data_IF_972671728714
#
_entry.id   IF_972671728714
#
_cell.length_a   1.000
_cell.length_b   1.000
_cell.length_c   1.000
_cell.angle_alpha   90.00
_cell.angle_beta   90.00
_cell.angle_gamma   90.00
#
_symmetry.space_group_name_H-M   'P 1'
#
loop_
_entity.id
_entity.type
_entity.pdbx_description
1 polymer ?
#
# COMPACT_ATOMS: atom_id res chain seq x y z
N UNK A 1 53.72 34.53 -23.99
CA UNK A 1 53.03 35.29 -22.82
C UNK A 1 54.06 36.75 -23.07
N UNK A 2 55.48 36.65 -23.47
CA UNK A 2 56.58 38.02 -22.89
C UNK A 2 55.92 38.77 -24.24
N UNK A 3 55.66 38.73 -25.85
CA UNK A 3 55.12 39.79 -26.57
C UNK A 3 53.99 41.39 -26.21
N UNK A 4 53.25 39.97 -25.49
CA UNK A 4 52.08 40.98 -25.21
C UNK A 4 52.56 41.92 -24.08
N UNK A 5 53.23 41.31 -23.07
CA UNK A 5 53.66 42.35 -21.76
C UNK A 5 55.03 43.43 -22.59
N UNK A 6 55.23 43.17 -22.95
CA UNK A 6 56.26 44.11 -23.68
C UNK A 6 55.53 45.47 -24.73
N UNK A 7 54.47 44.89 -25.32
CA UNK A 7 53.54 46.00 -26.15
C UNK A 7 52.63 46.20 -25.29
N UNK A 8 52.07 45.97 -24.13
CA UNK A 8 51.52 46.79 -23.07
C UNK A 8 52.29 47.60 -22.37
N UNK A 9 53.51 46.98 -22.22
CA UNK A 9 54.30 48.07 -21.87
C UNK A 9 54.84 49.35 -22.36
N UNK A 10 55.24 49.24 -23.82
CA UNK A 10 55.08 49.89 -24.34
C UNK A 10 54.59 51.29 -25.28
N UNK A 11 53.24 50.74 -25.09
CA UNK A 11 51.66 51.41 -24.88
C UNK A 11 51.65 52.49 -23.75
N UNK A 12 51.91 51.55 -22.21
CA UNK A 12 51.80 52.45 -21.39
C UNK A 12 52.78 53.52 -21.05
N UNK A 13 53.91 53.08 -21.84
CA UNK A 13 55.05 54.27 -21.81
C UNK A 13 54.27 55.28 -22.57
N UNK A 14 54.28 55.16 -23.83
CA UNK A 14 53.49 56.04 -25.01
C UNK A 14 52.32 56.84 -24.32
N UNK A 15 51.66 56.56 -23.61
CA UNK A 15 50.54 56.72 -23.30
C UNK A 15 51.08 57.92 -21.71
N UNK A 16 51.75 57.62 -20.64
CA UNK A 16 52.44 58.03 -20.06
C UNK A 16 53.19 59.34 -20.42
N UNK A 17 53.73 59.00 -21.39
CA UNK A 17 54.79 60.29 -22.28
C UNK A 17 53.53 61.39 -22.78
N UNK A 18 52.92 60.34 -23.92
CA UNK A 18 50.97 61.43 -24.15
C UNK A 18 50.38 62.62 -22.70
N UNK A 19 50.30 61.87 -21.94
CA UNK A 19 49.92 62.83 -20.75
C UNK A 19 50.73 63.80 -19.79
N UNK A 20 51.91 63.22 -20.11
CA UNK A 20 53.24 63.94 -19.77
C UNK A 20 53.18 65.64 -20.35
N UNK A 21 52.67 65.38 -21.79
CA UNK A 21 52.73 66.54 -22.72
C UNK A 21 51.48 67.38 -22.71
N UNK A 22 50.17 66.90 -22.40
CA UNK A 22 49.18 67.18 -22.18
C UNK A 22 49.34 67.84 -20.86
N UNK A 23 49.76 67.55 -19.83
CA UNK A 23 49.69 68.31 -18.42
C UNK A 23 50.90 69.82 -18.37
N UNK A 24 51.71 69.79 -19.33
CA UNK A 24 52.82 71.02 -19.84
C UNK A 24 51.80 72.09 -20.42
N UNK A 25 51.21 71.47 -21.81
CA UNK A 25 50.12 72.02 -22.36
C UNK A 25 49.41 73.52 -21.75
N UNK A 26 48.56 72.66 -21.07
CA UNK A 26 47.48 72.90 -20.53
C UNK A 26 47.78 73.08 -18.76
N UNK A 27 48.08 74.41 -18.16
CA UNK A 27 47.93 74.48 -16.79
C UNK A 27 46.77 75.44 -16.06
N UNK A 28 45.65 74.52 -16.24
CA UNK A 28 44.24 75.01 -15.90
C UNK A 28 45.04 74.80 -13.90
N UNK A 29 44.39 75.95 -13.00
CA UNK A 29 44.51 75.80 -12.00
C UNK A 29 43.24 76.12 -11.00
N UNK A 30 42.92 74.96 -9.94
CA UNK A 30 41.58 75.14 -9.64
C UNK A 30 42.07 75.51 -8.16
N UNK A 31 41.45 76.52 -8.42
CA UNK A 31 41.04 77.68 -6.86
C UNK A 31 39.65 77.53 -5.88
N UNK A 32 40.14 76.64 -4.48
CA UNK A 32 39.33 76.65 -3.69
C UNK A 32 39.44 77.91 -2.75
N UNK A 33 37.97 78.46 -2.61
CA UNK A 33 38.04 79.70 -1.33
C UNK A 33 36.88 79.25 -0.18
N UNK A 34 37.58 78.88 0.43
CA UNK A 34 36.20 78.93 1.69
C UNK A 34 36.67 79.68 3.10
N UNK A 35 35.51 81.24 3.30
CA UNK A 35 35.99 82.18 3.89
C UNK A 35 37.61 83.02 3.67
N UNK A 36 38.21 82.74 4.78
CA UNK A 36 39.60 83.27 4.66
C UNK A 36 40.83 82.51 3.93
N UNK A 37 40.27 81.03 4.10
CA UNK A 37 41.57 80.29 3.53
C UNK A 37 41.53 80.38 2.01
N UNK A 38 42.36 80.58 1.29
CA UNK A 38 42.78 80.00 -0.16
C UNK A 38 43.55 79.15 -0.92
N UNK A 39 43.09 77.91 -1.13
CA UNK A 39 43.95 76.90 -2.01
C UNK A 39 44.00 76.96 -3.32
N UNK A 40 45.39 76.93 -3.72
CA UNK A 40 45.69 77.23 -5.04
C UNK A 40 46.30 76.08 -5.53
N UNK A 41 45.74 74.95 -6.50
CA UNK A 41 46.68 73.88 -7.09
C UNK A 41 46.33 73.84 -8.15
N UNK A 42 47.15 72.98 -8.78
CA UNK A 42 46.93 73.36 -10.38
C UNK A 42 46.42 71.97 -10.57
N UNK A 43 45.52 71.64 -11.59
CA UNK A 43 44.59 70.85 -11.82
C UNK A 43 45.12 69.60 -11.51
N UNK A 44 45.83 69.16 -12.64
CA UNK A 44 46.55 67.83 -12.25
C UNK A 44 46.80 67.67 -10.76
N UNK A 45 47.20 68.24 -9.87
CA UNK A 45 47.77 68.08 -8.54
C UNK A 45 46.10 67.47 -7.67
N UNK A 46 45.20 68.15 -7.91
CA UNK A 46 44.03 68.10 -7.80
C UNK A 46 43.73 66.75 -7.85
N UNK A 47 43.64 66.12 -9.37
CA UNK A 47 43.11 64.94 -10.23
C UNK A 47 44.24 63.71 -9.09
N UNK A 48 45.07 64.02 -9.13
CA UNK A 48 45.73 62.92 -8.36
C UNK A 48 45.52 62.84 -6.99
N UNK A 49 45.47 63.94 -6.37
CA UNK A 49 44.58 64.10 -4.81
C UNK A 49 42.80 63.16 -4.83
N UNK A 50 42.44 63.37 -6.22
CA UNK A 50 41.14 62.45 -5.83
C UNK A 50 41.87 61.14 -6.01
N UNK A 51 42.17 60.72 -7.23
CA UNK A 51 43.03 59.42 -7.31
C UNK A 51 43.42 58.57 -6.53
N UNK A 52 44.08 59.07 -5.20
CA UNK A 52 44.19 58.83 -4.40
C UNK A 52 43.38 58.41 -2.82
N UNK A 53 43.11 59.28 -2.83
CA UNK A 53 41.43 59.67 -1.83
C UNK A 53 40.79 58.43 -2.41
N UNK A 54 40.28 58.25 -3.84
CA UNK A 54 39.14 57.13 -4.21
C UNK A 54 40.13 55.60 -4.00
N UNK A 55 41.56 55.79 -4.24
CA UNK A 55 42.37 54.50 -4.13
C UNK A 55 42.42 53.93 -2.93
N UNK A 56 42.51 55.18 -1.71
CA UNK A 56 42.68 54.86 -0.32
C UNK A 56 40.98 54.28 -0.07
N UNK A 57 39.46 55.16 -0.45
CA UNK A 57 38.77 54.44 -0.04
C UNK A 57 38.56 52.67 -0.94
N UNK A 58 39.03 52.32 -1.38
CA UNK A 58 38.94 51.03 -2.64
C UNK A 58 39.05 50.58 -1.89
N UNK A 59 41.14 50.57 -1.55
CA UNK A 59 41.41 50.32 -0.08
C UNK A 59 41.08 49.65 1.22
N UNK A 60 40.54 50.89 1.74
CA UNK A 60 39.48 50.99 2.81
C UNK A 60 38.22 49.85 2.79
N UNK A 61 37.43 49.90 1.68
CA UNK A 61 36.34 49.00 1.26
C UNK A 61 36.84 47.63 1.19
N UNK A 62 38.04 47.47 0.74
CA UNK A 62 38.47 46.03 0.80
C UNK A 62 38.86 45.48 1.95
N UNK A 63 39.53 46.49 2.78
CA UNK A 63 40.11 45.88 3.94
C UNK A 63 38.39 45.78 5.12
N UNK A 64 37.67 46.47 5.28
CA UNK A 64 37.16 46.27 5.33
C UNK A 64 35.84 45.33 5.20
N UNK A 65 35.68 44.71 3.48
CA UNK A 65 35.39 43.53 3.13
C UNK A 65 35.84 42.07 4.08
N UNK A 66 37.49 42.46 4.11
CA UNK A 66 37.72 41.31 4.37
C UNK A 66 37.65 40.92 6.10
N UNK A 67 37.78 42.06 6.76
CA UNK A 67 37.77 42.06 7.68
C UNK A 67 36.39 41.65 8.77
N UNK A 68 35.71 41.88 8.14
CA UNK A 68 33.97 41.88 8.56
C UNK A 68 33.11 40.62 7.47
N UNK A 69 33.89 40.27 6.62
CA UNK A 69 33.99 39.10 6.27
C UNK A 69 34.08 37.82 7.00
N UNK A 70 34.77 37.74 7.77
CA UNK A 70 35.04 37.03 8.93
C UNK A 70 33.96 36.59 9.96
N UNK A 71 33.00 37.81 10.00
CA UNK A 71 32.04 37.80 11.23
C UNK A 71 31.26 37.31 10.49
N UNK A 72 30.59 36.83 8.89
CA UNK A 72 29.76 36.43 8.69
C UNK A 72 27.99 36.32 8.45
N UNK A 73 27.98 38.01 8.56
CA UNK A 73 26.37 38.63 8.40
C UNK A 73 26.27 38.77 7.20
N UNK A 74 26.21 38.47 5.89
CA UNK A 74 25.97 38.51 4.54
C UNK A 74 27.20 38.13 3.56
N UNK A 75 27.76 36.83 3.25
CA UNK A 75 28.67 36.26 2.42
C UNK A 75 27.16 35.32 1.51
N UNK A 76 26.96 35.88 0.38
CA UNK A 76 26.36 34.80 -0.74
C UNK A 76 26.78 33.79 -0.98
N UNK A 77 28.41 33.44 -0.77
CA UNK A 77 29.07 32.42 -0.94
C UNK A 77 28.95 31.31 0.41
N UNK A 78 28.09 31.83 1.55
CA UNK A 78 27.80 30.85 2.13
C UNK A 78 26.93 30.17 2.33
N UNK A 79 25.72 30.64 1.49
CA UNK A 79 24.75 30.66 1.07
C UNK A 79 24.71 28.92 0.06
N UNK A 80 25.42 29.50 -0.88
CA UNK A 80 25.84 28.33 -2.21
C UNK A 80 26.49 27.25 -1.63
N UNK A 81 27.50 27.69 -0.51
CA UNK A 81 27.88 26.19 0.16
C UNK A 81 27.05 25.32 1.02
N UNK A 82 26.13 26.13 1.63
CA UNK A 82 25.08 25.30 2.52
C UNK A 82 24.08 24.64 1.44
N UNK A 83 23.78 25.28 0.40
CA UNK A 83 23.00 24.18 -0.54
C UNK A 83 23.79 23.31 -1.22
N UNK A 84 25.02 23.49 -1.79
CA UNK A 84 25.86 22.13 -2.16
C UNK A 84 26.01 21.03 -0.75
N UNK A 85 26.69 21.56 0.44
CA UNK A 85 26.37 20.82 1.36
C UNK A 85 24.97 19.80 0.99
N UNK A 86 23.62 20.89 1.41
CA UNK A 86 22.32 19.83 1.49
C UNK A 86 22.68 18.65 0.57
N UNK A 87 22.93 19.70 -0.88
CA UNK A 87 22.58 18.72 -2.13
C UNK A 87 23.30 17.60 -2.29
N UNK A 88 24.89 17.51 -1.62
CA UNK A 88 25.77 16.34 -1.07
C UNK A 88 25.46 15.28 -0.44
N UNK A 89 24.46 16.01 0.80
CA UNK A 89 24.12 15.07 1.86
C UNK A 89 22.62 14.48 1.01
N UNK A 90 21.88 14.80 0.78
CA UNK A 90 20.86 14.54 -0.20
C UNK A 90 21.16 12.96 -0.90
N UNK A 91 22.03 13.28 -2.32
CA UNK A 91 22.69 12.83 -2.81
C UNK A 91 23.25 11.70 -2.39
N UNK A 92 24.15 11.55 -1.55
CA UNK A 92 25.06 10.26 -0.89
C UNK A 92 23.89 9.76 0.30
N UNK A 93 23.03 10.42 0.94
CA UNK A 93 22.46 9.46 1.72
C UNK A 93 21.03 9.13 1.17
N UNK A 94 20.51 9.24 0.31
CA UNK A 94 19.73 8.39 -0.94
C UNK A 94 20.33 7.35 -1.27
N UNK A 95 21.79 7.42 -1.78
CA UNK A 95 22.36 6.57 -2.34
C UNK A 95 23.11 5.61 -1.30
N UNK A 96 23.05 5.95 -0.11
CA UNK A 96 23.12 5.05 1.08
C UNK A 96 22.16 4.21 1.44
N UNK A 97 20.91 4.91 1.16
CA UNK A 97 19.65 3.85 1.66
C UNK A 97 19.23 2.90 0.59
N UNK A 98 19.38 3.71 -0.63
CA UNK A 98 19.37 2.50 -1.81
C UNK A 98 20.20 1.30 -1.50
N UNK A 99 21.41 1.35 -1.37
CA UNK A 99 22.72 0.70 -0.98
C UNK A 99 22.12 -0.62 0.32
N UNK A 100 21.44 0.10 1.05
CA UNK A 100 20.99 -0.55 2.63
C UNK A 100 21.71 -0.35 3.53
N UNK A 101 22.36 0.61 3.71
CA UNK A 101 23.34 0.90 4.36
C UNK A 101 22.90 2.24 5.02
N UNK A 102 22.12 1.50 6.29
CA UNK A 102 20.94 2.19 6.86
C UNK A 102 21.85 3.65 7.82
N UNK A 103 22.84 3.26 8.52
CA UNK A 103 23.84 4.16 9.58
C UNK A 103 23.86 5.16 9.00
N UNK A 104 24.81 5.41 7.72
CA UNK A 104 25.22 6.52 6.87
C UNK A 104 24.08 7.41 6.54
N UNK A 105 22.75 6.71 5.59
CA UNK A 105 21.69 6.92 5.18
C UNK A 105 21.09 7.86 6.43
N UNK A 106 20.73 7.67 7.15
CA UNK A 106 19.77 7.81 8.82
C UNK A 106 20.71 9.79 9.08
N UNK A 107 22.35 9.46 9.50
CA UNK A 107 23.14 10.47 9.27
C UNK A 107 22.99 11.72 8.27
N UNK A 108 23.19 11.33 6.89
CA UNK A 108 23.36 12.27 6.10
C UNK A 108 21.64 13.10 5.67
N UNK A 109 21.10 12.09 5.86
CA UNK A 109 18.98 12.45 5.63
C UNK A 109 18.24 13.21 7.21
N UNK A 110 18.84 12.58 8.20
CA UNK A 110 18.47 13.46 9.11
C UNK A 110 18.89 14.82 9.19
N UNK A 111 20.26 15.54 8.61
CA UNK A 111 20.93 16.27 8.39
C UNK A 111 20.27 17.28 7.57
N UNK A 112 20.19 16.73 5.96
CA UNK A 112 18.74 17.04 5.10
C UNK A 112 17.78 17.51 5.88
N UNK A 113 17.20 16.67 6.58
CA UNK A 113 15.85 17.06 7.04
C UNK A 113 15.49 18.37 7.69
N UNK A 114 16.95 18.90 8.77
CA UNK A 114 16.77 20.01 9.09
C UNK A 114 17.47 21.06 8.51
N UNK A 115 17.75 20.97 7.11
CA UNK A 115 18.83 22.03 6.69
C UNK A 115 18.36 22.56 5.05
N UNK A 116 17.53 21.05 4.93
CA UNK A 116 16.00 21.50 3.69
C UNK A 116 14.93 22.09 4.09
N UNK A 117 14.41 23.39 2.87
CA UNK A 117 12.94 23.64 3.17
C UNK A 117 12.04 22.76 2.79
N UNK A 118 12.17 21.41 2.33
CA UNK A 118 10.87 20.70 2.00
C UNK A 118 11.70 19.84 2.93
N UNK A 119 11.19 19.10 4.48
CA UNK A 119 11.85 18.50 5.30
C UNK A 119 11.43 16.75 5.30
N UNK A 120 9.63 16.56 4.49
CA UNK A 120 8.74 15.64 4.86
C UNK A 120 9.91 14.62 4.27
N UNK A 121 10.49 14.18 2.82
CA UNK A 121 10.95 12.89 2.33
C UNK A 121 12.31 12.33 2.89
N UNK A 122 12.77 13.47 3.32
CA UNK A 122 14.17 13.09 3.80
C UNK A 122 13.82 12.92 5.55
N UNK A 123 12.94 13.20 6.49
CA UNK A 123 12.19 12.76 7.48
C UNK A 123 11.84 11.65 7.47
N UNK A 124 10.91 10.94 6.87
CA UNK A 124 10.36 9.57 6.33
C UNK A 124 11.74 8.62 6.31
N UNK A 125 12.35 9.14 4.92
CA UNK A 125 13.65 7.96 4.60
C UNK A 125 14.70 7.89 5.95
N UNK A 126 14.78 9.32 6.61
CA UNK A 126 15.73 8.41 8.00
C UNK A 126 14.70 7.74 9.07
N UNK A 127 13.29 8.01 9.00
CA UNK A 127 12.52 7.17 10.51
C UNK A 127 12.43 5.38 9.65
N UNK A 128 12.80 5.51 8.58
CA UNK A 128 12.72 3.88 7.66
C UNK A 128 14.24 3.76 8.07
N UNK A 129 15.58 4.28 7.86
CA UNK A 129 16.35 3.92 8.12
C UNK A 129 16.93 3.35 9.67
N UNK A 130 16.28 4.08 10.16
CA UNK A 130 16.54 3.56 12.06
C UNK A 130 15.30 3.21 12.39
N UNK A 131 14.58 2.30 11.57
CA UNK A 131 14.19 1.26 11.84
C UNK A 131 14.73 0.16 11.52
N UNK A 132 15.37 -0.19 10.27
CA UNK A 132 15.83 -0.99 9.61
C UNK A 132 17.31 -1.04 10.75
N UNK A 133 17.81 -0.25 11.31
CA UNK A 133 18.72 -0.40 12.85
C UNK A 133 18.15 -0.59 13.94
N UNK A 134 16.81 -1.30 14.07
CA UNK A 134 16.51 -1.53 15.34
C UNK A 134 16.11 -0.53 16.68
N UNK A 135 15.97 0.56 15.46
CA UNK A 135 16.17 2.44 16.21
C UNK A 135 15.10 2.67 16.65
N UNK A 136 13.86 2.14 16.96
CA UNK A 136 12.76 2.30 17.03
C UNK A 136 12.32 3.63 17.89
N UNK A 137 13.27 4.07 18.87
CA UNK A 137 12.55 5.23 19.59
C UNK A 137 13.00 6.78 18.73
N UNK A 138 14.69 6.43 17.85
CA UNK A 138 14.55 7.48 17.11
C UNK A 138 13.74 7.57 16.02
N UNK A 139 12.93 6.82 15.18
CA UNK A 139 12.31 6.74 14.04
C UNK A 139 10.86 7.34 14.95
N UNK A 140 10.56 6.60 15.84
CA UNK A 140 9.21 7.27 16.75
C UNK A 140 9.69 8.99 16.97
N UNK A 141 10.80 9.72 17.72
CA UNK A 141 10.82 10.69 17.82
C UNK A 141 10.74 11.28 16.44
N UNK A 142 11.60 11.21 15.40
CA UNK A 142 11.77 11.37 13.98
C UNK A 142 10.08 11.86 13.42
N UNK A 143 9.70 11.06 13.29
CA UNK A 143 8.03 10.86 12.77
C UNK A 143 7.40 11.77 13.89
N UNK A 144 7.30 12.19 15.35
CA UNK A 144 6.36 13.13 16.33
C UNK A 144 7.36 14.89 15.65
N UNK A 145 8.49 14.62 15.59
CA UNK A 145 9.39 15.93 14.67
C UNK A 145 8.34 16.68 13.56
N UNK A 146 8.32 15.21 12.93
CA UNK A 146 7.99 15.68 11.79
C UNK A 146 6.58 16.26 11.68
N UNK A 147 5.47 15.57 12.41
CA UNK A 147 4.12 16.31 12.72
C UNK A 147 4.12 17.28 13.71
N UNK A 148 5.33 17.67 14.45
CA UNK A 148 4.73 19.17 14.82
C UNK A 148 5.46 19.96 13.84
N UNK A 149 6.16 19.59 12.97
CA UNK A 149 7.04 20.87 12.21
C UNK A 149 5.89 21.05 10.58
N UNK A 150 5.06 20.00 10.30
CA UNK A 150 4.35 19.68 9.15
C UNK A 150 3.08 18.91 9.25
N UNK A 151 2.03 20.21 10.26
CA UNK A 151 0.38 19.19 10.15
C UNK A 151 0.03 19.11 9.13
N UNK A 152 0.11 20.30 8.04
CA UNK A 152 -0.03 20.04 6.83
C UNK A 152 -0.34 18.18 6.52
N UNK A 153 0.96 17.70 6.42
CA UNK A 153 1.27 16.68 5.57
C UNK A 153 0.94 15.17 6.67
N UNK A 154 0.03 15.45 7.40
CA UNK A 154 -0.36 14.27 8.16
C UNK A 154 -0.69 13.10 7.56
N UNK A 155 -1.10 12.88 6.51
CA UNK A 155 -1.70 11.31 5.89
C UNK A 155 -0.13 10.69 5.75
N UNK A 156 0.62 11.39 4.62
CA UNK A 156 2.49 10.80 4.33
C UNK A 156 2.79 10.41 5.88
N UNK A 157 3.08 11.00 7.18
CA UNK A 157 3.35 10.72 8.56
C UNK A 157 2.69 9.21 8.92
N UNK A 158 1.51 9.34 8.56
CA UNK A 158 0.77 7.95 9.29
C UNK A 158 0.98 6.78 8.55
N UNK A 159 1.00 7.27 7.06
CA UNK A 159 0.93 6.37 6.16
C UNK A 159 2.68 5.42 6.63
N UNK A 160 3.53 6.21 7.16
CA UNK A 160 4.86 5.91 7.43
C UNK A 160 5.06 5.14 8.98
N UNK A 161 4.23 5.65 9.78
CA UNK A 161 3.92 5.58 10.70
C UNK A 161 3.41 4.23 10.98
N UNK A 162 2.08 3.54 10.22
CA UNK A 162 1.73 2.45 10.48
C UNK A 162 2.54 1.11 9.64
N UNK A 163 3.16 1.47 8.48
CA UNK A 163 4.37 0.68 7.69
C UNK A 163 5.39 0.51 8.73
N UNK A 164 5.72 1.58 9.84
CA UNK A 164 6.73 0.94 10.83
C UNK A 164 6.26 -0.22 11.66
N UNK A 165 4.85 0.47 12.54
CA UNK A 165 4.32 -0.35 13.12
C UNK A 165 3.81 -2.25 12.50
N UNK A 166 3.71 -2.24 11.22
CA UNK A 166 3.89 -3.24 10.98
C UNK A 166 4.91 -4.27 10.77
N UNK A 167 5.59 -3.54 10.65
CA UNK A 167 7.29 -4.36 10.59
C UNK A 167 7.47 -4.74 11.76
N UNK A 168 7.32 -3.99 12.96
CA UNK A 168 7.34 -3.97 14.39
C UNK A 168 6.59 -5.36 14.47
N UNK A 169 5.37 -6.05 13.77
CA UNK A 169 4.55 -7.23 13.96
C UNK A 169 3.51 -6.54 15.06
N UNK A 170 3.32 -4.90 14.94
CA UNK A 170 2.11 -4.09 15.49
C UNK A 170 0.89 -4.11 14.81
N UNK A 171 0.38 -5.27 14.28
CA UNK A 171 -0.56 -5.13 13.35
C UNK A 171 -2.03 -4.19 13.50
N UNK A 172 -2.30 -4.70 14.85
CA UNK A 172 -3.62 -4.20 15.05
C UNK A 172 -3.22 -2.68 15.33
N UNK A 173 -2.00 -1.93 16.34
CA UNK A 173 -1.94 -0.52 16.26
C UNK A 173 -1.97 0.19 14.32
N UNK A 174 -1.34 -0.57 13.43
CA UNK A 174 -1.11 -0.52 12.35
C UNK A 174 -2.80 0.02 12.05
N UNK A 175 -3.69 -0.68 12.27
CA UNK A 175 -5.21 -0.63 11.81
C UNK A 175 -5.56 0.45 12.53
N UNK A 176 -5.54 0.56 13.52
CA UNK A 176 -6.24 1.86 14.41
C UNK A 176 -5.72 2.81 13.55
N UNK A 177 -4.09 3.29 13.47
CA UNK A 177 -4.14 4.54 12.67
C UNK A 177 -4.16 4.85 11.17
N UNK A 178 -4.63 3.45 10.58
CA UNK A 178 -4.92 4.13 9.18
C UNK A 178 -6.18 3.93 9.18
N UNK A 179 -7.14 3.21 9.98
CA UNK A 179 -8.84 3.63 10.31
C UNK A 179 -9.10 5.50 10.43
N UNK A 180 -7.86 5.90 11.50
CA UNK A 180 -8.36 7.08 12.20
C UNK A 180 -7.82 8.19 11.13
N UNK A 181 -6.84 8.20 9.99
CA UNK A 181 -6.62 8.86 8.77
C UNK A 181 -7.48 8.57 7.75
N UNK A 182 -8.34 7.49 7.72
CA UNK A 182 -9.08 7.25 6.55
C UNK A 182 -10.76 7.76 6.72
N UNK A 183 -10.71 8.18 8.03
CA UNK A 183 -12.10 9.36 8.42
C UNK A 183 -11.90 10.68 8.15
N UNK A 184 -10.28 11.37 7.90
CA UNK A 184 -9.57 12.41 7.42
C UNK A 184 -9.89 12.32 6.08
N UNK A 185 -9.28 11.13 5.36
CA UNK A 185 -9.17 11.51 4.04
C UNK A 185 -9.28 9.88 3.23
N UNK A 186 -10.46 10.24 2.70
CA UNK A 186 -11.16 8.95 2.12
C UNK A 186 -10.75 8.46 0.80
N UNK A 187 -10.07 9.37 -0.28
CA UNK A 187 -9.89 9.22 -1.59
C UNK A 187 -8.44 8.48 -1.77
N UNK A 188 -7.84 9.10 -1.16
CA UNK A 188 -6.67 8.45 -1.13
C UNK A 188 -6.06 7.20 -1.81
N UNK A 189 -5.46 6.69 -2.73
CA UNK A 189 -5.46 5.21 -3.12
C UNK A 189 -4.48 4.14 -2.21
N UNK A 190 -3.61 5.07 -1.88
CA UNK A 190 -2.42 4.19 -1.00
C UNK A 190 -2.79 4.05 0.14
N UNK A 191 -4.09 5.10 0.91
CA UNK A 191 -4.30 4.51 2.33
C UNK A 191 -5.23 3.76 2.16
N UNK A 192 -5.83 3.33 1.11
CA UNK A 192 -7.14 2.23 1.31
C UNK A 192 -6.53 1.03 0.91
N UNK A 193 -5.68 1.53 -0.34
CA UNK A 193 -4.69 -0.02 -0.56
C UNK A 193 -4.16 -0.55 0.89
N UNK A 194 -3.75 0.64 1.45
CA UNK A 194 -2.90 -0.69 2.93
C UNK A 194 -4.03 -0.42 3.93
N UNK A 195 -5.11 0.16 4.01
CA UNK A 195 -5.53 -0.50 4.90
C UNK A 195 -6.82 -1.69 4.59
N UNK A 196 -6.99 -2.07 3.51
CA UNK A 196 -7.62 -3.36 2.92
C UNK A 196 -6.31 -4.40 3.36
N UNK A 197 -5.42 -4.49 3.08
CA UNK A 197 -4.40 -5.20 3.48
C UNK A 197 -4.11 -5.78 4.54
N UNK A 198 -4.42 -4.33 5.66
CA UNK A 198 -4.58 -4.59 6.80
C UNK A 198 -5.72 -5.80 7.45
N UNK A 199 -6.74 -4.98 6.72
CA UNK A 199 -8.18 -5.42 7.68
C UNK A 199 -8.23 -7.31 7.19
N UNK A 200 -7.84 -7.56 5.98
CA UNK A 200 -7.51 -8.86 5.36
C UNK A 200 -6.64 -9.62 6.12
N UNK A 201 -5.49 -9.07 6.42
CA UNK A 201 -4.22 -9.57 7.22
C UNK A 201 -5.27 -9.86 8.92
N UNK A 202 -5.40 -8.82 9.48
CA UNK A 202 -6.17 -8.96 10.66
C UNK A 202 -7.22 -9.78 11.01
N UNK A 203 -8.21 -10.24 9.22
CA UNK A 203 -9.58 -10.43 9.49
C UNK A 203 -10.52 -9.94 10.27
N UNK A 204 -10.21 -8.45 10.18
CA UNK A 204 -11.50 -7.74 10.28
C UNK A 204 -12.35 -7.29 9.47
N UNK A 205 -13.29 -8.23 9.15
CA UNK A 205 -14.07 -8.62 8.01
C UNK A 205 -15.61 -7.50 8.21
N UNK A 206 -15.74 -6.88 9.27
CA UNK A 206 -16.34 -5.61 9.75
C UNK A 206 -16.18 -4.45 8.78
N UNK A 207 -14.85 -3.58 8.99
CA UNK A 207 -14.63 -2.80 8.35
C UNK A 207 -14.40 -2.95 7.53
N UNK A 208 -13.94 -4.35 6.47
CA UNK A 208 -13.35 -4.63 5.04
C UNK A 208 -14.82 -4.17 4.34
N UNK A 209 -15.86 -5.14 4.45
CA UNK A 209 -17.19 -5.19 3.80
C UNK A 209 -17.26 -2.82 3.80
N UNK A 210 -17.30 -2.52 4.66
CA UNK A 210 -17.58 -0.66 5.10
C UNK A 210 -16.64 -0.11 3.70
N UNK A 211 -15.62 -0.49 3.70
CA UNK A 211 -14.44 -0.67 2.61
C UNK A 211 -14.52 -0.43 1.40
N UNK A 212 -15.43 -1.70 1.19
CA UNK A 212 -15.44 -1.94 -0.32
C UNK A 212 -15.99 -1.26 -1.56
N UNK A 213 -17.21 -0.17 -1.11
CA UNK A 213 -17.19 0.81 -1.96
C UNK A 213 -15.98 2.12 -2.97
N UNK A 214 -15.69 2.11 -2.04
CA UNK A 214 -14.46 3.21 -1.98
C UNK A 214 -12.79 2.26 -2.84
N UNK A 215 -13.20 0.86 -2.71
CA UNK A 215 -12.27 0.10 -3.19
C UNK A 215 -12.80 0.40 -4.81
N UNK A 216 -13.80 0.18 -5.18
CA UNK A 216 -14.37 0.49 -6.26
C UNK A 216 -14.01 1.89 -6.91
N UNK A 217 -14.06 2.95 -5.81
CA UNK A 217 -13.74 3.75 -6.65
C UNK A 217 -12.48 3.95 -7.28
N UNK A 218 -11.35 3.69 -6.11
CA UNK A 218 -10.32 3.95 -6.77
C UNK A 218 -9.32 3.29 -7.63
N UNK A 219 -10.05 2.27 -7.87
CA UNK A 219 -9.46 1.82 -9.25
C UNK A 219 -8.49 1.17 -9.74
N UNK A 220 -7.23 0.60 -8.34
CA UNK A 220 -6.17 -0.44 -7.92
C UNK A 220 -6.46 -1.39 -7.94
N UNK A 221 -7.52 -2.07 -7.89
CA UNK A 221 -7.55 -3.29 -8.02
C UNK A 221 -8.93 -3.34 -9.30
N UNK A 222 -9.06 -4.57 -10.37
CA UNK A 222 -9.94 -4.53 -11.08
C UNK A 222 -11.30 -5.35 -10.73
N UNK A 223 -12.46 -4.80 -11.12
CA UNK A 223 -14.03 -5.37 -10.64
C UNK A 223 -13.60 -6.42 -10.33
N UNK A 224 -13.61 -7.67 -10.92
CA UNK A 224 -13.73 -8.97 -10.42
C UNK A 224 -12.69 -9.03 -9.03
N UNK A 225 -11.34 -8.32 -8.99
CA UNK A 225 -11.39 -8.46 -7.54
C UNK A 225 -11.82 -8.19 -6.33
N UNK A 226 -12.36 -6.80 -6.45
CA UNK A 226 -13.02 -5.84 -5.50
C UNK A 226 -14.29 -6.76 -5.57
N UNK A 227 -14.75 -7.46 -6.61
CA UNK A 227 -15.83 -8.13 -6.01
C UNK A 227 -15.80 -10.13 -5.38
N UNK A 228 -14.67 -10.20 -5.64
CA UNK A 228 -13.88 -11.64 -5.36
C UNK A 228 -13.51 -11.13 -3.39
N UNK A 229 -12.94 -10.18 -3.15
CA UNK A 229 -12.72 -9.51 -2.04
C UNK A 229 -14.46 -9.28 -0.93
N UNK A 230 -15.32 -8.60 -1.57
CA UNK A 230 -16.64 -8.11 -1.19
C UNK A 230 -16.94 -9.31 -0.77
N UNK A 231 -17.14 -10.41 -2.02
CA UNK A 231 -17.54 -11.74 -1.49
C UNK A 231 -16.84 -12.63 0.13
N UNK A 232 -16.24 -12.65 0.13
CA UNK A 232 -14.66 -13.22 0.99
C UNK A 232 -15.12 -12.55 2.49
N UNK A 233 -15.20 -10.49 2.11
CA UNK A 233 -15.15 -10.21 3.18
C UNK A 233 -16.98 -10.18 4.23
N UNK A 234 -18.06 -11.00 3.17
CA UNK A 234 -19.41 -11.04 3.24
C UNK A 234 -19.65 -12.22 4.10
N UNK A 235 -18.47 -13.14 3.68
CA UNK A 235 -18.77 -14.74 4.15
C UNK A 235 -17.87 -14.50 5.50
N UNK A 236 -16.86 -13.99 5.54
CA UNK A 236 -16.49 -14.00 7.03
C UNK A 236 -17.17 -13.34 8.14
N UNK A 237 -17.91 -12.21 7.88
CA UNK A 237 -18.86 -11.38 8.38
C UNK A 237 -20.05 -12.46 9.16
N UNK A 238 -20.28 -13.34 8.04
CA UNK A 238 -21.55 -14.10 8.24
C UNK A 238 -20.86 -15.39 9.47
N UNK A 239 -19.90 -15.66 9.08
CA UNK A 239 -18.93 -17.07 9.85
C UNK A 239 -18.83 -16.47 11.13
N UNK A 240 -18.37 -14.95 11.47
CA UNK A 240 -18.29 -14.90 13.30
C UNK A 240 -19.07 -14.48 13.71
N UNK A 241 -20.51 -14.50 13.09
CA UNK A 241 -21.66 -14.16 13.80
C UNK A 241 -21.97 -15.24 15.34
N UNK A 242 -22.22 -14.32 16.37
CA UNK A 242 -22.34 -15.41 17.12
C UNK A 242 -23.18 -16.22 17.45
N UNK A 243 -24.02 -15.69 17.72
CA UNK A 243 -25.74 -15.65 17.80
C UNK A 243 -26.69 -15.83 16.98
N UNK A 244 -27.79 -16.44 16.47
CA UNK A 244 -28.90 -16.27 15.27
C UNK A 244 -29.39 -14.39 14.80
N UNK A 245 -29.30 -13.82 16.57
CA UNK A 245 -29.54 -12.08 15.97
C UNK A 245 -28.86 -11.79 15.73
N UNK A 246 -27.67 -11.63 15.37
CA UNK A 246 -26.05 -10.76 15.16
C UNK A 246 -26.03 -11.70 13.84
N UNK A 247 -26.54 -12.79 13.29
CA UNK A 247 -26.34 -13.51 12.07
C UNK A 247 -27.65 -12.79 11.17
N UNK A 248 -28.79 -12.45 11.85
CA UNK A 248 -29.90 -12.06 10.92
C UNK A 248 -29.85 -10.64 10.81
N UNK A 249 -29.17 -9.82 11.74
CA UNK A 249 -28.57 -8.50 11.27
C UNK A 249 -27.28 -8.42 10.67
N UNK A 250 -26.74 -9.09 9.89
CA UNK A 250 -25.29 -9.10 9.27
C UNK A 250 -26.55 -9.43 7.55
N UNK A 251 -27.52 -10.52 7.77
CA UNK A 251 -27.93 -11.13 6.94
C UNK A 251 -29.06 -10.02 6.19
N UNK A 252 -29.87 -9.09 7.26
CA UNK A 252 -30.63 -8.30 6.96
C UNK A 252 -29.90 -6.74 6.44
N UNK A 253 -28.72 -6.65 6.27
CA UNK A 253 -27.47 -5.66 5.96
C UNK A 253 -27.08 -5.86 4.02
N UNK A 254 -27.39 -7.10 3.77
CA UNK A 254 -26.99 -7.21 2.31
C UNK A 254 -27.90 -6.69 1.07
N UNK A 255 -27.42 -6.55 0.56
CA UNK A 255 -27.99 -5.60 -0.63
C UNK A 255 -28.80 -7.17 -1.13
N UNK A 256 -29.86 -6.58 -2.11
CA UNK A 256 -30.55 -7.70 -3.21
C UNK A 256 -29.78 -8.03 -3.88
N UNK A 257 -28.88 -7.88 -4.56
CA UNK A 257 -27.60 -8.96 -5.39
C UNK A 257 -26.97 -9.76 -4.43
N UNK A 258 -26.46 -9.41 -3.41
CA UNK A 258 -25.79 -10.41 -2.46
C UNK A 258 -26.95 -11.56 -2.03
N UNK A 259 -28.21 -10.80 -1.51
CA UNK A 259 -29.04 -12.33 -0.69
C UNK A 259 -29.48 -12.92 -2.43
N UNK A 260 -28.72 -13.01 -3.81
CA UNK A 260 -28.82 -14.03 -4.66
C UNK A 260 -27.55 -14.74 -4.83
N UNK A 261 -26.76 -14.56 -4.30
CA UNK A 261 -24.93 -14.97 -4.41
C UNK A 261 -25.37 -16.36 -3.69
N UNK A 262 -24.91 -17.34 -5.39
CA UNK A 262 -24.90 -18.65 -3.93
C UNK A 262 -23.69 -18.95 -2.91
N UNK A 263 -22.66 -18.35 -2.97
CA UNK A 263 -21.50 -18.34 -2.02
C UNK A 263 -21.93 -17.64 -0.56
N UNK A 264 -22.74 -16.64 -0.89
CA UNK A 264 -23.09 -15.92 0.39
C UNK A 264 -24.76 -16.74 1.17
N UNK A 265 -25.43 -17.03 0.16
CA UNK A 265 -26.67 -18.12 1.08
C UNK A 265 -25.79 -19.21 1.29
N UNK A 266 -24.96 -19.78 0.93
CA UNK A 266 -24.09 -20.75 1.68
C UNK A 266 -23.45 -21.10 2.93
N UNK A 267 -22.60 -19.56 2.71
CA UNK A 267 -21.93 -19.06 3.81
C UNK A 267 -22.87 -18.87 5.06
N UNK A 268 -24.30 -18.18 4.88
CA UNK A 268 -25.29 -18.17 5.62
C UNK A 268 -25.86 -19.24 5.91
N UNK A 269 -26.01 -19.84 5.13
CA UNK A 269 -26.90 -21.83 5.74
C UNK A 269 -26.12 -22.27 6.61
N UNK A 270 -24.60 -22.55 5.86
CA UNK A 270 -23.57 -23.52 6.95
C UNK A 270 -23.65 -22.60 8.44
N UNK A 271 -23.49 -21.10 8.27
CA UNK A 271 -23.56 -20.59 9.67
C UNK A 271 -24.85 -21.31 10.65
N UNK A 272 -26.32 -20.77 9.88
CA UNK A 272 -27.19 -21.20 10.90
C UNK A 272 -27.11 -23.14 11.23
N UNK A 273 -26.60 -23.74 10.50
CA UNK A 273 -26.81 -25.23 10.56
C UNK A 273 -25.64 -25.22 11.82
N UNK A 274 -24.65 -24.49 11.87
CA UNK A 274 -24.09 -24.37 12.98
C UNK A 274 -24.37 -24.00 14.22
N UNK A 275 -25.42 -22.97 14.23
CA UNK A 275 -26.05 -22.11 15.30
C UNK A 275 -27.18 -23.24 15.69
N UNK A 276 -27.45 -24.51 15.10
CA UNK A 276 -28.67 -25.38 15.43
C UNK A 276 -29.73 -25.18 14.73
N UNK A 277 -29.66 -23.99 13.66
CA UNK A 277 -30.84 -23.95 12.87
C UNK A 277 -30.76 -24.36 11.83
N UNK A 278 -31.12 -26.01 11.27
CA UNK A 278 -30.81 -26.37 10.45
C UNK A 278 -32.60 -26.35 9.06
N UNK A 279 -33.66 -26.42 10.07
CA UNK A 279 -34.54 -26.38 9.63
C UNK A 279 -34.80 -24.73 9.17
N UNK A 280 -34.57 -23.82 9.21
CA UNK A 280 -34.12 -22.18 8.69
C UNK A 280 -33.42 -22.31 7.70
N UNK A 281 -32.08 -22.78 7.39
CA UNK A 281 -31.07 -23.17 6.43
C UNK A 281 -32.10 -24.12 5.23
N UNK A 282 -32.77 -24.91 5.64
CA UNK A 282 -33.36 -26.16 4.73
C UNK A 282 -34.72 -25.33 3.59
N UNK A 283 -35.26 -24.20 4.46
CA UNK A 283 -36.25 -23.59 3.81
C UNK A 283 -36.07 -22.66 2.94
N UNK A 284 -34.73 -21.64 3.27
CA UNK A 284 -34.36 -21.18 2.58
C UNK A 284 -33.70 -21.84 1.29
N UNK A 285 -32.15 -22.69 1.77
CA UNK A 285 -32.23 -23.19 0.11
C UNK A 285 -33.19 -23.85 -0.62
N UNK A 286 -34.28 -24.45 -0.23
CA UNK A 286 -35.44 -24.96 -1.25
C UNK A 286 -35.68 -23.21 -2.05
N UNK A 287 -36.09 -22.32 -1.33
CA UNK A 287 -36.39 -21.11 -1.54
C UNK A 287 -35.45 -20.69 -3.07
N UNK A 288 -34.08 -20.41 -2.70
CA UNK A 288 -33.33 -20.23 -3.85
C UNK A 288 -33.21 -21.03 -5.10
N UNK A 289 -33.30 -22.74 -4.78
CA UNK A 289 -32.77 -23.42 -5.62
C UNK A 289 -34.89 -23.57 -6.15
N UNK A 290 -35.72 -23.16 -6.22
CA UNK A 290 -36.95 -22.86 -6.54
C UNK A 290 -36.56 -21.91 -7.73
N UNK A 291 -35.40 -21.01 -7.58
CA UNK A 291 -35.76 -19.37 -8.40
C UNK A 291 -34.66 -19.96 -9.33
N UNK A 292 -33.19 -20.31 -9.37
CA UNK A 292 -32.35 -20.94 -9.57
C UNK A 292 -31.98 -22.31 -9.41
N UNK A 293 -31.49 -22.99 -9.74
CA UNK A 293 -31.36 -24.28 -9.46
C UNK A 293 -29.51 -24.16 -9.96
N UNK A 294 -29.15 -24.19 -8.84
CA UNK A 294 -27.29 -24.12 -8.36
C UNK A 294 -27.22 -25.28 -7.81
N UNK A 295 -26.08 -25.76 -8.39
CA UNK A 295 -25.71 -27.18 -8.07
C UNK A 295 -25.12 -27.47 -6.69
N UNK A 296 -24.40 -26.20 -5.98
CA UNK A 296 -23.45 -26.08 -4.96
C UNK A 296 -24.94 -25.73 -3.89
N UNK A 297 -25.75 -25.21 -4.17
CA UNK A 297 -26.80 -25.07 -3.31
C UNK A 297 -27.42 -26.35 -3.09
N UNK A 298 -27.38 -26.72 -4.14
CA UNK A 298 -28.22 -28.66 -4.23
C UNK A 298 -27.51 -29.95 -3.25
N UNK A 299 -26.15 -29.38 -3.19
CA UNK A 299 -24.99 -29.93 -2.49
C UNK A 299 -25.47 -29.52 -1.05
N UNK A 300 -25.42 -28.50 -0.60
CA UNK A 300 -26.04 -28.46 0.66
C UNK A 300 -27.09 -28.49 1.18
N UNK A 301 -27.95 -28.31 0.57
CA UNK A 301 -29.47 -29.00 0.58
C UNK A 301 -29.66 -30.24 1.08
N UNK A 302 -28.84 -30.95 0.60
CA UNK A 302 -28.19 -32.75 0.54
C UNK A 302 -27.47 -33.08 1.57
N UNK A 303 -27.06 -32.28 2.01
CA UNK A 303 -26.24 -32.39 3.62
C UNK A 303 -27.22 -32.33 4.76
N UNK A 304 -28.01 -30.98 4.58
CA UNK A 304 -29.02 -31.32 5.84
C UNK A 304 -29.60 -32.42 6.01
N UNK A 305 -30.12 -33.04 7.26
CA UNK A 305 -30.63 -33.66 7.95
C UNK A 305 -32.05 -33.66 7.92
N UNK A 306 -33.16 -34.19 6.77
CA UNK A 306 -34.46 -33.48 6.82
C UNK A 306 -35.21 -34.15 7.54
N UNK A 307 -36.42 -33.08 7.87
CA UNK A 307 -37.65 -34.06 8.62
C UNK A 307 -38.47 -34.76 8.15
N UNK A 308 -38.28 -34.25 6.59
CA UNK A 308 -38.98 -35.87 5.63
C UNK A 308 -38.48 -36.05 4.40
N UNK A 309 -37.49 -36.54 4.38
CA UNK A 309 -36.80 -36.94 3.68
C UNK A 309 -37.25 -37.06 2.18
N UNK A 310 -38.64 -38.32 1.82
CA UNK A 310 -39.22 -38.18 0.76
C UNK A 310 -39.55 -36.90 0.03
N UNK A 311 -40.39 -36.36 0.88
CA UNK A 311 -40.38 -35.25 0.07
C UNK A 311 -39.09 -34.10 -0.38
N UNK A 312 -37.69 -33.84 0.36
CA UNK A 312 -36.76 -33.74 -0.06
C UNK A 312 -36.46 -34.41 -1.27
N UNK A 313 -36.30 -35.61 -1.37
CA UNK A 313 -35.86 -36.14 -2.34
C UNK A 313 -36.93 -36.06 -3.67
N UNK A 314 -38.33 -35.47 -3.45
CA UNK A 314 -38.63 -35.31 -4.53
C UNK A 314 -39.11 -33.88 -5.95
N UNK A 315 -38.74 -32.64 -4.69
CA UNK A 315 -38.22 -31.63 -4.57
C UNK A 315 -36.86 -31.66 -5.34
N UNK A 316 -35.95 -32.67 -4.88
CA UNK A 316 -34.69 -32.51 -5.73
C UNK A 316 -34.66 -33.39 -7.44
N UNK A 317 -35.17 -34.28 -6.94
CA UNK A 317 -35.89 -34.98 -8.76
C UNK A 317 -36.27 -33.45 -9.51
N UNK A 318 -37.20 -33.14 -8.74
CA UNK A 318 -38.01 -31.84 -9.83
C UNK A 318 -36.68 -31.01 -10.57
N UNK A 319 -36.29 -30.51 -9.57
CA UNK A 319 -34.56 -29.53 -9.88
C UNK A 319 -33.95 -29.99 -10.97
N UNK A 320 -33.70 -31.57 -10.65
CA UNK A 320 -32.70 -32.66 -11.56
C UNK A 320 -32.79 -32.68 -13.22
N UNK A 321 -34.39 -32.28 -13.02
CA UNK A 321 -34.73 -31.90 -14.69
C UNK A 321 -34.47 -30.56 -15.34
N UNK A 322 -33.74 -29.76 -14.54
CA UNK A 322 -32.91 -28.40 -14.98
C UNK A 322 -31.60 -28.60 -15.48
N UNK A 323 -30.82 -29.38 -14.87
CA UNK A 323 -29.66 -29.35 -14.56
C UNK A 323 -29.44 -30.89 -14.81
N UNK A 324 -29.69 -31.98 -15.74
CA UNK A 324 -29.57 -33.29 -16.78
C UNK A 324 -28.31 -33.12 -17.01
N UNK A 325 -27.47 -34.19 -16.35
CA UNK A 325 -25.77 -34.25 -17.21
C UNK A 325 -24.85 -33.80 -15.95
N UNK A 326 -25.39 -32.99 -14.93
CA UNK A 326 -24.31 -32.70 -13.62
C UNK A 326 -23.84 -33.99 -12.89
N UNK A 327 -22.71 -34.59 -12.85
CA UNK A 327 -22.43 -35.19 -11.62
C UNK A 327 -22.90 -34.80 -10.10
N UNK A 328 -22.34 -33.80 -9.89
CA UNK A 328 -22.51 -33.54 -8.52
C UNK A 328 -24.02 -33.27 -8.41
N UNK A 329 -24.71 -32.95 -8.95
CA UNK A 329 -26.62 -32.50 -8.63
C UNK A 329 -26.90 -33.86 -8.98
N UNK A 330 -26.74 -35.04 -9.13
CA UNK A 330 -26.60 -36.84 -9.49
C UNK A 330 -26.30 -37.03 -7.70
N UNK A 331 -24.86 -36.91 -7.41
CA UNK A 331 -24.61 -37.06 -5.99
C UNK A 331 -25.70 -36.53 -5.06
N UNK A 332 -25.89 -35.42 -5.20
CA UNK A 332 -26.91 -34.57 -3.98
C UNK A 332 -27.93 -35.46 -4.17
N UNK A 333 -28.63 -35.51 -5.10
CA UNK A 333 -29.83 -36.39 -5.15
C UNK A 333 -29.94 -37.91 -4.57
N UNK A 334 -28.58 -38.49 -5.00
CA UNK A 334 -28.17 -40.37 -4.18
C UNK A 334 -28.17 -39.77 -2.83
N UNK A 335 -27.93 -39.16 -2.13
CA UNK A 335 -27.60 -38.31 -0.60
C UNK A 335 -29.09 -38.29 -0.21
N UNK A 336 -29.83 -37.40 -1.15
CA UNK A 336 -31.09 -37.58 -0.10
C UNK A 336 -31.88 -38.90 -0.52
N UNK A 337 -31.60 -39.33 -1.27
CA UNK A 337 -32.49 -40.86 -1.51
C UNK A 337 -31.88 -41.97 -0.81
N UNK A 338 -30.58 -41.76 -0.32
CA UNK A 338 -30.12 -42.51 1.35
C UNK A 338 -30.81 -41.95 2.26
N UNK A 339 -30.96 -40.35 2.82
CA UNK A 339 -31.97 -40.51 3.71
C UNK A 339 -33.45 -40.58 3.53
N UNK A 340 -34.08 -40.57 2.22
CA UNK A 340 -35.27 -41.19 2.01
C UNK A 340 -35.75 -42.39 2.76
N UNK A 341 -34.49 -43.45 2.67
CA UNK A 341 -34.12 -45.02 2.41
C UNK A 341 -34.46 -45.58 1.32
N UNK A 342 -34.65 -45.04 0.18
CA UNK A 342 -34.62 -45.17 -0.98
C UNK A 342 -33.15 -46.00 -1.63
N UNK A 343 -32.90 -46.70 -0.97
CA UNK A 343 -31.32 -47.48 -1.85
C UNK A 343 -31.05 -47.69 -3.08
N UNK A 344 -31.91 -48.54 -3.69
CA UNK A 344 -31.91 -49.07 -5.55
C UNK A 344 -32.06 -47.28 -5.75
N UNK A 345 -33.07 -46.42 -5.61
CA UNK A 345 -32.65 -45.51 -6.87
C UNK A 345 -31.01 -44.39 -6.05
N UNK A 346 -30.83 -44.79 -4.72
CA UNK A 346 -29.86 -44.17 -4.12
C UNK A 346 -28.24 -44.78 -4.95
N UNK A 347 -28.46 -45.65 -5.13
CA UNK A 347 -27.47 -46.71 -6.06
C UNK A 347 -27.33 -46.31 -7.55
N UNK A 348 -28.65 -46.16 -8.12
CA UNK A 348 -28.71 -45.48 -9.29
C UNK A 348 -27.73 -44.57 -9.77
N UNK A 349 -28.25 -43.24 -8.65
CA UNK A 349 -27.83 -41.97 -9.49
C UNK A 349 -26.51 -41.84 -8.86
N UNK A 350 -26.11 -42.76 -7.50
CA UNK A 350 -24.77 -42.62 -7.57
C UNK A 350 -23.70 -43.20 -8.64
N UNK A 351 -24.27 -44.08 -9.37
CA UNK A 351 -23.44 -45.09 -10.37
C UNK A 351 -23.90 -43.85 -11.50
N UNK A 352 -24.73 -43.45 -11.75
CA UNK A 352 -24.98 -42.22 -13.05
C UNK A 352 -23.90 -41.05 -12.94
N UNK A 353 -23.58 -40.37 -11.31
CA UNK A 353 -22.32 -39.46 -11.21
C UNK A 353 -21.34 -39.83 -11.35
N UNK A 354 -21.30 -41.35 -11.15
CA UNK A 354 -19.59 -41.98 -11.10
C UNK A 354 -19.17 -42.13 -12.53
N UNK A 355 -20.07 -42.50 -13.09
CA UNK A 355 -20.06 -42.24 -14.94
C UNK A 355 -19.43 -41.03 -15.51
N UNK A 356 -20.32 -39.92 -15.16
CA UNK A 356 -19.87 -38.56 -15.38
C UNK A 356 -18.76 -38.43 -15.12
N UNK A 357 -18.39 -38.12 -13.65
CA UNK A 357 -17.34 -37.92 -12.89
C UNK A 357 -16.82 -38.46 -11.84
N UNK A 358 -15.54 -39.37 -11.80
CA UNK A 358 -15.07 -40.12 -11.15
C UNK A 358 -14.50 -39.31 -9.92
N UNK A 359 -15.25 -39.65 -8.72
CA UNK A 359 -14.69 -39.02 -7.27
C UNK A 359 -14.14 -39.77 -6.70
N UNK A 360 -13.27 -39.48 -5.62
CA UNK A 360 -13.26 -40.75 -4.58
C UNK A 360 -14.45 -40.20 -3.54
N UNK A 361 -14.95 -39.38 -3.17
CA UNK A 361 -16.22 -39.63 -2.49
C UNK A 361 -17.44 -40.19 -3.06
N UNK A 362 -17.60 -40.25 -4.50
CA UNK A 362 -18.99 -40.89 -4.78
C UNK A 362 -18.77 -42.18 -4.83
N UNK A 363 -17.75 -42.96 -4.98
CA UNK A 363 -16.91 -44.08 -4.65
C UNK A 363 -17.00 -44.82 -2.92
N UNK A 364 -16.72 -43.97 -2.29
CA UNK A 364 -16.84 -44.11 -0.59
C UNK A 364 -18.52 -44.13 -0.07
N UNK A 365 -18.95 -43.10 -0.69
CA UNK A 365 -20.55 -43.29 -0.42
C UNK A 365 -21.07 -44.53 -1.42
N UNK A 366 -21.21 -44.73 -1.94
CA UNK A 366 -21.87 -45.79 -2.97
C UNK A 366 -21.27 -47.09 -2.24
N UNK A 367 -19.99 -47.02 -2.04
CA UNK A 367 -19.51 -48.41 -1.31
C UNK A 367 -20.22 -49.15 0.40
N UNK A 368 -20.64 -47.56 0.84
CA UNK A 368 -20.87 -47.32 2.11
C UNK A 368 -22.96 -48.01 1.82
N UNK A 369 -23.23 -47.34 1.03
CA UNK A 369 -24.44 -47.79 0.58
C UNK A 369 -24.34 -49.49 0.21
N UNK A 370 -23.62 -50.06 -0.97
CA UNK A 370 -23.87 -51.54 -1.07
C UNK A 370 -23.57 -52.13 0.51
N UNK A 371 -22.86 -52.20 1.04
CA UNK A 371 -22.29 -52.31 2.64
C UNK A 371 -23.30 -52.64 3.33
N UNK A 372 -24.49 -51.35 3.11
CA UNK A 372 -25.66 -51.40 3.95
C UNK A 372 -26.67 -52.14 3.21
N UNK A 373 -26.75 -52.52 2.37
CA UNK A 373 -27.85 -53.48 1.48
C UNK A 373 -27.43 -54.70 1.57
N UNK A 374 -25.43 -55.00 2.13
CA UNK A 374 -25.21 -56.70 2.45
C UNK A 374 -24.49 -57.02 1.21
N UNK A 375 -24.20 -56.01 0.07
CA UNK A 375 -23.16 -56.20 -0.78
C UNK A 375 -21.69 -56.30 -0.48
N UNK A 376 -21.27 -56.53 -0.13
CA UNK A 376 -19.97 -56.28 0.99
C UNK A 376 -18.71 -56.58 -0.57
N UNK A 377 -18.38 -57.40 -1.38
CA UNK A 377 -18.01 -57.74 -2.07
C UNK A 377 -18.10 -56.44 -3.46
N UNK A 378 -19.39 -55.84 -3.87
CA UNK A 378 -18.51 -55.04 -4.59
C UNK A 378 -18.41 -53.77 -4.33
N UNK A 379 -19.28 -53.75 -2.30
CA UNK A 379 -18.66 -52.42 -1.48
C UNK A 379 -17.01 -52.40 -1.86
N UNK A 380 -16.39 -53.39 -1.38
CA UNK A 380 -14.88 -53.35 -1.24
C UNK A 380 -14.06 -52.57 -2.36
N UNK A 381 -14.36 -53.43 -3.95
CA UNK A 381 -14.07 -53.29 -5.07
C UNK A 381 -14.19 -51.40 -5.25
N UNK A 382 -15.17 -51.01 -5.04
CA UNK A 382 -15.69 -49.79 -5.04
C UNK A 382 -14.59 -49.05 -4.64
N UNK A 383 -14.52 -49.35 -2.96
CA UNK A 383 -13.26 -48.37 -2.31
C UNK A 383 -11.86 -48.83 -2.46
N UNK A 384 -11.56 -50.14 -3.36
CA UNK A 384 -10.32 -50.13 -3.89
C UNK A 384 -9.67 -49.43 -4.89
N UNK A 385 -11.14 -49.28 -5.50
CA UNK A 385 -10.84 -48.38 -7.12
C UNK A 385 -11.16 -47.41 -6.66
N UNK A 386 -11.45 -46.51 -5.49
CA UNK A 386 -11.40 -45.08 -5.21
C UNK A 386 -10.07 -44.57 -4.58
N UNK A 387 -9.70 -45.63 -3.79
CA UNK A 387 -8.20 -45.88 -2.97
C UNK A 387 -7.13 -45.33 -4.92
N UNK A 388 -7.08 -46.52 -5.34
CA UNK A 388 -6.40 -46.12 -6.70
C UNK A 388 -6.30 -44.61 -7.65
N UNK A 389 -7.65 -44.52 -7.10
CA UNK A 389 -7.78 -43.17 -8.26
C UNK A 389 -7.38 -41.65 -7.15
N UNK A 390 -7.29 -41.77 -5.60
CA UNK A 390 -6.27 -41.08 -4.77
C UNK A 390 -5.29 -40.98 -5.17
N UNK A 391 -4.74 -42.56 -5.23
CA UNK A 391 -3.04 -42.20 -5.80
C UNK A 391 -2.64 -42.04 -6.99
N UNK A 392 -3.49 -42.10 -8.02
CA UNK A 392 -3.10 -41.61 -9.59
C UNK A 392 -3.23 -39.81 -9.29
N UNK A 393 -3.98 -39.44 -8.40
CA UNK A 393 -4.43 -37.77 -8.14
C UNK A 393 -2.95 -37.31 -7.34
N UNK A 394 -2.77 -37.73 -6.72
CA UNK A 394 -1.81 -37.50 -5.43
C UNK A 394 -0.47 -37.44 -6.50
N UNK A 395 -0.51 -38.16 -7.76
CA UNK A 395 1.03 -38.29 -8.25
C UNK A 395 1.90 -38.76 -7.74
N UNK A 396 3.14 -39.23 -7.93
CA UNK A 396 4.09 -40.59 -7.39
C UNK A 396 4.63 -39.39 -6.88
N UNK A 397 4.61 -39.80 -4.93
CA UNK A 397 5.15 -39.53 -4.24
C UNK A 397 7.01 -40.04 -4.13
N UNK A 398 7.80 -38.91 -4.96
CA UNK A 398 8.96 -39.11 -4.80
C UNK A 398 9.62 -39.68 -3.79
N UNK A 399 9.54 -41.29 -3.30
CA UNK A 399 10.37 -41.62 -2.42
C UNK A 399 11.49 -41.90 -2.68
N UNK A 400 12.50 -41.11 -1.72
CA UNK A 400 13.82 -41.15 -1.09
C UNK A 400 14.57 -41.68 -2.34
#
# INVERSE_FOLDING_TARGET
>A
MKKRTFLLLLIAILLAAGLGMLIVEHQGYVLITWKNIRFETTFWVFLACIAVLLAGLYFLRMLACVLLGSLGWVNPWSARNRKRRLDEAVDEGMMEYTRGNWQPALRQLSYAAKASPQPLPYILAAARAAEKLQQHGVADQLLEDARRRLPENDLAIVLCQAELHQQRGHEQQAQELLQKAYWRDTENPELIERLYRILLANGDWGGLVGLVPDLYKVKSLTESEVKALELRAWQGRLHEAADLQELNKVWNTLSSTLHRNPQIVLAYCSRLITLGHATDAEGLLRQQLEQKVDVALLQAYAQIPHVNPERALQAAEGWLQQVSGDAMALFAAGRLAVQARQWAKARDYYRGSLELQPTPQVYAELARLLNQMGDYKSGNELLSSGIRLLEEQAGPVAGR
#
